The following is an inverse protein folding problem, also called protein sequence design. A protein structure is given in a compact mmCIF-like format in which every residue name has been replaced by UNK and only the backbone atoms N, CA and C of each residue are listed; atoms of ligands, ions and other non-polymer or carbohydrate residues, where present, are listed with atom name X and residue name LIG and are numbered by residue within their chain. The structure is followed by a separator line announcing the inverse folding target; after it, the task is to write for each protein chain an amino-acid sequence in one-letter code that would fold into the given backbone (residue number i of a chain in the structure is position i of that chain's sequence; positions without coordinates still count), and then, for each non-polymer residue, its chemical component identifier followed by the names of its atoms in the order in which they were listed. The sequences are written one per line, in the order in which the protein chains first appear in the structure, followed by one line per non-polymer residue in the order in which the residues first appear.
data_IF_408886389426
#
_entry.id   IF_408886389426
#
_cell.length_a   1.000
_cell.length_b   1.000
_cell.length_c   1.000
_cell.angle_alpha   90.00
_cell.angle_beta   90.00
_cell.angle_gamma   90.00
#
_symmetry.space_group_name_H-M   'P 1'
#
loop_
_entity.id
_entity.type
_entity.pdbx_description
1 polymer ?
#
# COMPACT_ATOMS: atom_id res chain seq x y z
N UNK A 1 -11.90 6.87 -8.17
CA UNK A 1 -11.66 7.71 -6.92
C UNK A 1 -12.68 8.11 -5.61
N UNK A 2 -14.06 8.53 -5.72
CA UNK A 2 -14.99 9.32 -4.50
C UNK A 2 -14.94 7.75 -3.76
N UNK A 3 -15.69 6.56 -4.43
CA UNK A 3 -15.79 6.06 -3.78
C UNK A 3 -14.74 5.15 -2.42
N UNK A 4 -13.59 4.84 -3.17
CA UNK A 4 -12.22 4.87 -2.49
C UNK A 4 -12.03 5.33 -1.43
N UNK A 5 -12.27 6.33 -1.05
CA UNK A 5 -12.26 7.70 0.07
C UNK A 5 -13.27 6.98 0.76
N UNK A 6 -14.57 6.85 0.72
CA UNK A 6 -15.34 6.14 1.49
C UNK A 6 -15.35 5.25 2.33
N UNK A 7 -14.80 3.95 1.21
CA UNK A 7 -14.55 2.54 1.87
C UNK A 7 -13.18 2.96 2.86
N UNK A 8 -12.28 3.52 2.45
CA UNK A 8 -10.92 4.06 3.13
C UNK A 8 -11.41 4.62 4.67
N UNK A 9 -12.30 5.65 4.48
CA UNK A 9 -12.94 6.31 5.99
C UNK A 9 -13.41 5.66 6.71
N UNK A 10 -14.09 4.42 6.25
CA UNK A 10 -15.39 3.81 6.89
C UNK A 10 -13.88 2.47 7.39
N UNK A 11 -12.90 2.03 6.56
CA UNK A 11 -12.21 0.80 7.04
C UNK A 11 -11.35 1.55 8.51
N UNK A 12 -10.60 3.36 8.34
CA UNK A 12 -10.00 3.94 9.29
C UNK A 12 -11.01 4.18 10.65
N UNK A 13 -12.11 4.39 10.30
CA UNK A 13 -13.65 4.67 11.09
C UNK A 13 -13.40 2.91 12.28
N UNK A 14 -13.56 2.06 11.54
CA UNK A 14 -13.55 0.58 12.19
C UNK A 14 -12.25 0.11 13.05
N UNK A 15 -11.13 0.69 12.32
CA UNK A 15 -9.68 0.95 13.13
C UNK A 15 -10.01 1.14 14.73
N UNK A 16 -9.92 2.80 14.68
CA UNK A 16 -10.29 3.54 15.58
C UNK A 16 -11.78 3.04 16.72
N UNK A 17 -12.66 2.96 16.42
CA UNK A 17 -13.68 1.90 17.01
C UNK A 17 -13.22 0.69 17.50
N UNK A 18 -12.18 0.03 16.91
CA UNK A 18 -11.85 -1.30 17.54
C UNK A 18 -10.64 -1.36 18.47
N UNK A 19 -10.01 0.16 18.43
CA UNK A 19 -8.77 0.33 19.30
C UNK A 19 -9.58 0.93 20.46
N UNK A 20 -10.53 1.73 20.06
CA UNK A 20 -11.22 2.12 21.78
C UNK A 20 -11.92 1.11 22.54
N UNK A 21 -12.40 0.37 21.88
CA UNK A 21 -13.00 -1.31 22.45
C UNK A 21 -11.96 -1.57 23.00
N UNK A 22 -10.81 -1.94 22.74
CA UNK A 22 -9.44 -2.61 22.62
C UNK A 22 -9.21 -1.96 24.29
N UNK A 23 -8.96 -0.33 24.19
CA UNK A 23 -8.18 0.09 25.06
C UNK A 23 -9.74 0.25 26.17
N UNK A 24 -10.86 0.05 26.31
CA UNK A 24 -11.86 0.24 27.51
C UNK A 24 -11.69 -1.66 28.00
N UNK A 25 -11.44 -2.44 27.13
CA UNK A 25 -11.25 -3.76 27.87
C UNK A 25 -10.00 -3.45 28.72
N UNK A 26 -8.86 -3.39 27.93
CA UNK A 26 -7.85 -3.39 28.66
C UNK A 26 -7.55 -2.41 29.63
N UNK A 27 -8.36 -1.21 30.09
CA UNK A 27 -8.89 -0.65 31.04
C UNK A 27 -9.46 -1.43 32.03
N UNK A 28 -10.67 -1.88 32.02
CA UNK A 28 -11.87 -2.72 32.69
C UNK A 28 -10.91 -4.00 33.22
N UNK A 29 -9.70 -4.78 32.32
CA UNK A 29 -9.04 -5.51 33.22
C UNK A 29 -7.78 -4.92 33.77
N UNK A 30 -7.26 -3.93 33.82
CA UNK A 30 -6.22 -3.33 34.87
C UNK A 30 -6.76 -2.86 35.75
N UNK A 31 -8.26 -2.55 36.06
CA UNK A 31 -9.07 -1.83 37.26
C UNK A 31 -9.06 -3.04 37.98
N UNK A 32 -9.84 -4.05 37.21
CA UNK A 32 -9.86 -5.39 37.87
C UNK A 32 -8.75 -6.11 38.35
N UNK A 33 -7.39 -5.79 38.27
CA UNK A 33 -6.23 -6.59 38.76
C UNK A 33 -4.71 -6.07 39.04
N UNK A 34 -5.09 -4.59 39.19
CA UNK A 34 -4.16 -3.47 40.09
C UNK A 34 -4.97 -2.38 40.28
N UNK A 35 -5.32 -2.76 41.65
CA UNK A 35 -5.39 -2.04 43.02
C UNK A 35 -4.04 -1.08 43.34
N UNK A 36 -3.77 -0.30 43.15
CA UNK A 36 -2.20 1.08 43.37
C UNK A 36 -2.12 1.78 42.46
N UNK A 37 -2.14 3.29 42.83
CA UNK A 37 -1.67 4.03 41.87
C UNK A 37 -0.03 4.45 41.66
N UNK A 38 -0.53 4.64 39.85
CA UNK A 38 1.44 5.09 39.43
C UNK A 38 1.27 6.78 39.58
N UNK A 39 2.36 7.57 39.62
CA UNK A 39 1.92 8.93 39.45
C UNK A 39 3.34 9.05 38.37
N UNK A 40 2.77 10.44 37.63
CA UNK A 40 2.93 10.32 36.22
C UNK A 40 4.24 11.26 36.68
N UNK A 41 5.78 11.19 35.97
CA UNK A 41 6.66 11.88 36.38
C UNK A 41 7.84 11.19 35.68
N UNK A 42 8.27 11.40 34.10
CA UNK A 42 9.68 11.21 33.31
C UNK A 42 9.40 11.72 31.97
N UNK A 43 9.89 13.37 31.86
CA UNK A 43 10.41 13.64 30.77
C UNK A 43 12.43 13.06 30.79
N UNK A 44 12.38 12.91 29.30
CA UNK A 44 13.85 13.46 28.86
C UNK A 44 14.76 11.92 29.14
N UNK A 45 15.63 11.46 28.04
CA UNK A 45 16.38 12.20 27.26
C UNK A 45 16.79 11.72 26.05
N UNK A 46 17.29 12.54 25.10
CA UNK A 46 18.24 12.11 24.11
C UNK A 46 18.67 10.73 23.41
N UNK A 47 18.93 10.30 22.25
CA UNK A 47 19.98 9.37 21.38
C UNK A 47 20.22 9.68 20.04
N UNK A 48 21.21 10.04 19.71
CA UNK A 48 21.48 10.63 18.35
C UNK A 48 22.40 8.86 17.90
N UNK A 49 22.12 9.16 15.99
CA UNK A 49 23.20 8.04 15.28
C UNK A 49 22.90 6.80 14.83
N UNK A 50 22.39 6.51 13.96
CA UNK A 50 23.55 5.68 13.16
C UNK A 50 22.82 5.39 11.42
N UNK A 51 23.80 5.26 10.67
CA UNK A 51 23.52 5.25 9.13
C UNK A 51 23.71 3.61 8.34
N UNK A 52 22.85 3.30 7.85
CA UNK A 52 23.18 1.72 7.22
C UNK A 52 24.63 1.89 5.98
N UNK A 53 25.84 0.63 6.13
CA UNK A 53 26.50 1.14 5.30
C UNK A 53 26.24 0.59 3.66
N UNK A 54 26.98 0.94 2.86
CA UNK A 54 27.06 0.26 1.18
C UNK A 54 28.10 -0.75 1.44
N UNK A 55 27.25 -1.66 0.72
CA UNK A 55 28.70 -2.80 0.30
C UNK A 55 28.57 -4.01 -0.25
N UNK A 56 29.21 -3.53 -1.95
CA UNK A 56 28.62 -4.22 -2.83
C UNK A 56 30.45 -5.14 -3.14
N UNK A 57 29.73 -6.50 -3.28
CA UNK A 57 31.23 -7.53 -4.15
C UNK A 57 30.56 -8.52 -5.26
N UNK A 58 31.08 -8.38 -6.55
CA UNK A 58 30.72 -8.95 -7.49
C UNK A 58 31.09 -10.75 -7.75
N UNK A 59 30.33 -11.48 -7.69
CA UNK A 59 30.91 -12.71 -8.31
C UNK A 59 30.73 -13.59 -9.80
N UNK A 60 31.38 -13.23 -10.51
CA UNK A 60 31.41 -14.09 -11.73
C UNK A 60 31.94 -15.31 -11.88
N UNK A 61 30.57 -16.58 -12.42
CA UNK A 61 32.17 -17.12 -13.24
C UNK A 61 30.78 -18.07 -14.93
N UNK A 62 31.59 -18.04 -15.25
CA UNK A 62 30.81 -18.56 -16.74
C UNK A 62 31.67 -20.08 -17.27
N UNK A 63 30.74 -20.94 -18.49
CA UNK A 63 30.67 -21.58 -19.28
C UNK A 63 29.95 -21.83 -20.61
N UNK A 64 29.76 -21.08 -21.89
CA UNK A 64 30.63 -22.30 -22.85
C UNK A 64 29.59 -23.20 -23.10
N UNK A 65 29.61 -24.31 -24.25
CA UNK A 65 29.67 -23.69 -25.35
C UNK A 65 28.33 -24.28 -26.34
N UNK A 66 28.35 -24.35 -27.71
CA UNK A 66 29.18 -24.10 -28.80
C UNK A 66 28.32 -23.68 -30.32
N UNK A 67 28.84 -23.90 -31.29
CA UNK A 67 27.94 -23.95 -32.97
C UNK A 67 26.97 -24.39 -32.86
N UNK A 68 26.13 -24.12 -33.90
CA UNK A 68 26.16 -23.60 -35.42
C UNK A 68 24.92 -23.84 -35.79
N UNK A 69 24.68 -24.15 -37.33
CA UNK A 69 25.65 -23.50 -39.09
C UNK A 69 24.39 -23.82 -39.90
N UNK A 70 24.42 -23.15 -41.09
CA UNK A 70 23.64 -23.22 -42.78
C UNK A 70 22.87 -22.71 -42.77
N UNK A 71 22.25 -22.03 -43.73
CA UNK A 71 22.67 -21.87 -44.88
C UNK A 71 21.88 -22.65 -45.94
N UNK A 72 20.97 -22.19 -46.88
CA UNK A 72 20.10 -22.01 -47.87
C UNK A 72 19.40 -21.19 -48.90
N UNK A 73 20.03 -21.20 -49.86
CA UNK A 73 19.05 -20.54 -51.00
C UNK A 73 18.12 -19.39 -51.01
N UNK A 74 18.61 -18.08 -51.73
CA UNK A 74 17.73 -17.36 -52.69
C UNK A 74 16.51 -17.67 -53.32
N UNK A 75 15.27 -17.42 -53.40
CA UNK A 75 14.49 -17.47 -53.64
C UNK A 75 13.56 -16.32 -54.11
N UNK A 76 13.43 -15.50 -55.52
CA UNK A 76 12.68 -13.94 -55.75
C UNK A 76 11.18 -14.27 -56.07
N UNK A 77 10.55 -13.70 -55.87
CA UNK A 77 9.13 -13.27 -55.81
C UNK A 77 8.86 -11.64 -56.10
N UNK A 78 8.14 -11.22 -56.81
CA UNK A 78 7.63 -9.97 -57.19
C UNK A 78 6.43 -9.92 -56.10
N UNK A 79 6.36 -8.77 -55.72
CA UNK A 79 4.71 -8.11 -55.27
C UNK A 79 4.63 -7.20 -54.24
N UNK A 80 4.59 -5.57 -54.60
CA UNK A 80 3.64 -4.99 -53.45
C UNK A 80 3.99 -4.59 -52.40
N UNK A 81 5.14 -4.11 -51.74
CA UNK A 81 5.54 -3.29 -50.46
C UNK A 81 4.53 -2.37 -50.46
N UNK A 82 3.13 -2.57 -49.79
CA UNK A 82 2.23 -1.08 -49.83
C UNK A 82 2.21 -0.61 -48.67
N UNK A 83 2.77 0.80 -49.00
CA UNK A 83 2.30 1.78 -48.00
C UNK A 83 1.59 2.00 -47.14
N UNK A 84 1.14 0.96 -46.30
CA UNK A 84 0.27 0.76 -45.09
C UNK A 84 1.41 -0.54 -44.14
N UNK A 85 1.65 0.93 -43.19
CA UNK A 85 2.35 0.33 -41.49
C UNK A 85 2.33 1.98 -41.20
N UNK A 86 1.94 1.77 -39.86
CA UNK A 86 1.94 2.73 -38.99
C UNK A 86 0.47 3.29 -38.39
N UNK A 87 -0.54 2.10 -38.29
CA UNK A 87 -1.49 2.59 -37.36
C UNK A 87 -2.38 1.40 -36.71
N UNK A 88 -1.93 0.53 -36.76
CA UNK A 88 -2.26 -1.07 -36.25
C UNK A 88 -2.22 -1.46 -34.68
N UNK A 89 -0.89 -0.78 -34.17
CA UNK A 89 -0.75 -1.21 -32.72
C UNK A 89 -1.50 -0.44 -31.41
N UNK A 90 -1.53 0.67 -31.40
CA UNK A 90 -2.21 1.61 -30.24
C UNK A 90 -3.77 0.87 -30.24
N UNK A 91 -4.36 0.41 -31.05
CA UNK A 91 -5.85 0.03 -30.89
C UNK A 91 -5.59 -1.47 -29.68
N UNK A 92 -4.83 -2.42 -30.58
CA UNK A 92 -4.62 -3.65 -29.99
C UNK A 92 -3.77 -3.48 -28.37
N UNK A 93 -3.74 -2.44 -27.92
CA UNK A 93 -2.74 -1.93 -26.43
C UNK A 93 -4.15 -1.83 -25.59
N UNK A 94 -4.43 -0.59 -26.01
CA UNK A 94 -5.34 0.15 -24.79
C UNK A 94 -6.76 -1.03 -24.89
N UNK A 95 -6.79 -1.91 -25.72
CA UNK A 95 -8.26 -2.43 -25.66
C UNK A 95 -7.92 -3.70 -24.45
N UNK A 96 -6.43 -3.95 -24.98
CA UNK A 96 -6.35 -5.27 -23.73
C UNK A 96 -5.85 -4.73 -22.10
N UNK A 97 -5.56 -3.39 -22.26
CA UNK A 97 -5.36 -2.70 -20.87
C UNK A 97 -6.82 -2.43 -20.42
N UNK A 98 -7.41 -1.82 -21.07
CA UNK A 98 -9.19 -1.60 -20.49
C UNK A 98 -9.89 -2.89 -19.99
N UNK A 99 -9.50 -4.42 -20.63
CA UNK A 99 -10.23 -5.75 -20.48
C UNK A 99 -9.03 -6.10 -19.09
N UNK A 100 -8.14 -5.86 -19.08
CA UNK A 100 -7.08 -5.82 -17.66
C UNK A 100 -8.02 -5.40 -16.86
N UNK A 101 -8.01 -4.16 -16.82
CA UNK A 101 -8.55 -2.84 -15.68
C UNK A 101 -10.25 -3.91 -15.41
N UNK A 102 -10.89 -3.92 -16.05
CA UNK A 102 -12.35 -4.90 -16.10
C UNK A 102 -12.15 -5.82 -14.80
N UNK A 103 -11.01 -6.69 -15.33
CA UNK A 103 -10.42 -7.83 -14.06
C UNK A 103 -10.13 -8.00 -13.08
N UNK A 104 -9.33 -6.45 -12.69
CA UNK A 104 -8.60 -6.33 -11.64
C UNK A 104 -10.01 -5.58 -10.78
N UNK A 105 -10.58 -4.77 -11.50
CA UNK A 105 -12.29 -4.36 -10.31
C UNK A 105 -13.37 -5.20 -10.09
N UNK A 106 -13.39 -6.28 -11.21
CA UNK A 106 -14.07 -7.48 -10.39
C UNK A 106 -13.81 -8.22 -9.50
N UNK A 107 -12.66 -8.89 -9.43
CA UNK A 107 -11.20 -9.49 -8.41
C UNK A 107 -11.53 -8.57 -7.20
N UNK A 108 -11.64 -6.84 -7.16
CA UNK A 108 -11.65 -6.24 -6.20
C UNK A 108 -13.16 -6.55 -5.15
N UNK A 109 -14.21 -6.32 -6.09
CA UNK A 109 -15.14 -6.21 -5.91
C UNK A 109 -15.72 -7.49 -5.08
N UNK A 110 -15.20 -8.15 -5.98
CA UNK A 110 -15.51 -10.09 -4.70
C UNK A 110 -14.70 -9.54 -3.73
N UNK A 111 -13.42 -9.56 -3.57
CA UNK A 111 -12.38 -9.57 -2.56
C UNK A 111 -13.49 -8.27 -1.49
N UNK A 112 -14.01 -7.32 -1.61
CA UNK A 112 -14.89 -6.04 -0.85
C UNK A 112 -16.15 -7.37 -0.19
N UNK A 113 -16.89 -7.75 -1.31
CA UNK A 113 -18.58 -9.00 -0.68
C UNK A 113 -17.66 -10.13 0.16
N UNK A 114 -16.09 -10.17 0.11
CA UNK A 114 -15.85 -11.52 0.95
C UNK A 114 -15.43 -11.13 2.32
N UNK A 115 -14.58 -9.33 2.50
CA UNK A 115 -14.43 -8.75 3.41
C UNK A 115 -15.96 -8.96 4.40
N UNK A 116 -16.89 -8.55 3.73
CA UNK A 116 -17.98 -7.99 4.14
C UNK A 116 -18.69 -9.01 4.90
N UNK A 117 -18.72 -10.47 4.16
CA UNK A 117 -19.01 -11.67 4.53
C UNK A 117 -17.93 -12.14 6.11
N UNK A 118 -16.86 -11.48 5.96
CA UNK A 118 -15.86 -11.92 7.03
C UNK A 118 -14.80 -13.26 6.39
N UNK A 119 -15.06 -13.41 5.51
CA UNK A 119 -14.73 -14.90 4.23
C UNK A 119 -13.03 -13.97 4.34
N UNK A 120 -12.07 -13.46 5.94
CA UNK A 120 -11.14 -12.91 5.19
C UNK A 120 -9.80 -13.57 3.98
N UNK A 121 -9.61 -15.17 4.27
CA UNK A 121 -8.64 -16.19 3.26
C UNK A 121 -9.49 -15.60 2.27
N UNK A 122 -10.72 -15.76 1.70
CA UNK A 122 -11.20 -15.63 0.30
C UNK A 122 -10.77 -14.42 -0.42
N UNK A 123 -11.08 -13.78 0.22
CA UNK A 123 -11.37 -11.81 0.09
C UNK A 123 -9.30 -11.96 -0.12
N UNK A 124 -8.76 -12.58 0.81
CA UNK A 124 -6.62 -12.26 0.19
C UNK A 124 -6.37 -13.30 -1.07
N UNK A 125 -7.32 -14.04 -0.86
CA UNK A 125 -6.88 -15.06 -2.69
C UNK A 125 -6.97 -14.06 -4.09
N UNK A 126 -8.34 -13.27 -3.84
CA UNK A 126 -8.66 -12.80 -4.75
C UNK A 126 -7.96 -11.30 -4.64
N UNK A 127 -7.76 -10.80 -3.92
CA UNK A 127 -6.74 -9.28 -4.16
C UNK A 127 -5.09 -10.15 -4.21
N UNK A 128 -4.83 -11.40 -3.98
CA UNK A 128 -3.43 -11.33 -4.67
C UNK A 128 -3.87 -11.95 -6.41
N UNK A 129 -4.65 -12.27 -6.60
CA UNK A 129 -5.02 -12.16 -8.17
C UNK A 129 -5.28 -11.09 -8.84
N UNK A 130 -5.74 -10.38 -8.10
CA UNK A 130 -5.79 -8.81 -8.74
C UNK A 130 -4.49 -7.93 -8.90
N UNK A 131 -4.08 -8.31 -7.40
CA UNK A 131 -2.54 -7.66 -7.63
C UNK A 131 -1.45 -8.54 -8.43
N UNK A 132 -1.63 -9.54 -9.06
CA UNK A 132 -0.79 -10.11 -10.19
C UNK A 132 -1.41 -9.75 -11.50
N UNK A 133 -2.74 -9.56 -11.83
CA UNK A 133 -3.22 -8.80 -12.88
C UNK A 133 -2.94 -7.69 -13.06
N UNK A 134 -2.41 -6.66 -12.32
CA UNK A 134 -2.08 -5.06 -12.09
C UNK A 134 -0.41 -5.42 -11.93
N UNK A 135 0.35 -6.17 -12.03
CA UNK A 135 1.61 -6.40 -12.25
C UNK A 135 1.58 -6.68 -13.40
N UNK A 136 0.80 -7.48 -14.27
CA UNK A 136 0.76 -7.52 -15.46
C UNK A 136 0.37 -6.88 -16.95
N UNK A 137 -0.62 -6.17 -16.15
CA UNK A 137 -0.69 -4.72 -17.07
C UNK A 137 -0.11 -3.16 -17.08
N UNK A 138 0.93 -3.15 -15.67
CA UNK A 138 2.10 -2.23 -14.91
C UNK A 138 1.24 -0.56 -14.75
N UNK A 139 -0.27 -1.28 -14.53
CA UNK A 139 -0.85 -0.38 -13.64
C UNK A 139 -0.66 0.09 -12.30
N UNK A 140 0.46 0.69 -12.00
CA UNK A 140 0.98 0.84 -10.58
C UNK A 140 -0.41 1.35 -9.48
N UNK A 141 -1.18 2.29 -9.62
CA UNK A 141 -2.28 2.89 -8.87
C UNK A 141 -3.30 1.71 -8.36
N UNK A 142 -3.41 0.30 -9.37
CA UNK A 142 -4.46 -0.44 -8.96
C UNK A 142 -3.34 -1.50 -7.94
N UNK A 143 -2.24 -1.55 -8.28
CA UNK A 143 -0.99 -2.05 -7.38
C UNK A 143 -1.34 -1.42 -6.15
N UNK A 144 -0.85 -0.27 -5.76
CA UNK A 144 -1.08 0.43 -4.75
C UNK A 144 -1.95 0.14 -4.08
N UNK A 145 -3.31 0.17 -4.90
CA UNK A 145 -4.38 0.25 -3.99
C UNK A 145 -4.76 -1.01 -3.58
N UNK A 146 -4.44 -2.43 -4.26
CA UNK A 146 -4.71 -3.74 -3.65
C UNK A 146 -3.89 -4.07 -2.55
N UNK A 147 -2.49 -3.52 -2.57
CA UNK A 147 -1.74 -3.50 -1.42
C UNK A 147 -2.17 -2.85 0.11
N UNK A 148 -2.66 -1.58 0.20
CA UNK A 148 -3.68 -1.20 1.19
C UNK A 148 -4.73 -2.31 1.56
N UNK A 149 -6.00 -2.57 0.41
CA UNK A 149 -6.56 -3.50 0.67
C UNK A 149 -6.14 -5.02 1.35
N UNK A 150 -4.97 -5.12 1.19
CA UNK A 150 -4.92 -6.81 1.49
C UNK A 150 -4.35 -6.57 2.95
N UNK A 151 -3.40 -4.93 3.30
CA UNK A 151 -3.66 -5.12 4.67
C UNK A 151 -4.45 -4.62 5.47
N UNK A 152 -5.73 -3.58 4.98
CA UNK A 152 -6.81 -3.84 5.38
C UNK A 152 -7.65 -5.39 6.09
N UNK A 153 -7.57 -6.29 4.79
CA UNK A 153 -7.86 -7.48 5.11
C UNK A 153 -7.23 -7.91 6.10
N UNK A 154 -6.04 -8.34 6.79
CA UNK A 154 -4.89 -8.88 7.52
C UNK A 154 -5.39 -8.23 8.65
N UNK A 155 -5.75 -6.91 8.66
CA UNK A 155 -6.09 -5.95 9.94
C UNK A 155 -7.34 -6.66 10.24
N UNK A 156 -8.43 -7.12 9.73
CA UNK A 156 -9.87 -7.08 10.10
C UNK A 156 -9.66 -8.75 10.19
N UNK A 157 -8.65 -9.59 9.73
CA UNK A 157 -8.71 -10.67 10.05
C UNK A 157 -7.82 -10.93 11.54
N UNK A 158 -7.51 -9.84 11.99
CA UNK A 158 -6.62 -10.34 13.18
C UNK A 158 -5.10 -10.74 13.19
N UNK A 159 -4.33 -10.77 11.88
CA UNK A 159 -3.33 -10.57 11.35
C UNK A 159 -2.40 -9.07 11.37
N UNK A 160 -2.09 -8.73 12.59
CA UNK A 160 -1.89 -7.14 12.84
C UNK A 160 -0.27 -7.50 11.77
N UNK A 161 0.33 -8.24 12.39
CA UNK A 161 1.48 -8.14 12.10
C UNK A 161 1.82 -8.29 10.52
N UNK A 162 1.30 -9.03 9.91
CA UNK A 162 1.09 -8.87 8.36
C UNK A 162 0.47 -7.47 7.74
N UNK A 163 -0.47 -6.74 8.58
CA UNK A 163 -0.94 -5.32 8.29
C UNK A 163 -0.08 -4.39 8.36
N UNK A 164 0.57 -4.81 9.60
CA UNK A 164 1.79 -3.82 9.71
C UNK A 164 3.11 -4.09 8.78
N UNK A 165 3.20 -5.01 8.34
CA UNK A 165 4.32 -4.98 7.20
C UNK A 165 3.91 -4.34 5.72
N UNK A 166 2.90 -5.00 5.69
CA UNK A 166 2.15 -4.17 4.21
C UNK A 166 2.03 -2.89 4.44
N UNK A 167 1.04 -2.50 5.29
CA UNK A 167 1.57 -0.39 5.30
C UNK A 167 3.17 0.07 5.37
N UNK A 168 3.51 -0.80 6.02
CA UNK A 168 5.35 -0.25 6.26
C UNK A 168 6.04 -0.41 4.92
N UNK A 169 5.68 -1.81 4.17
CA UNK A 169 6.08 -2.00 2.69
C UNK A 169 5.75 -0.69 1.85
N UNK A 170 4.64 -0.99 2.18
CA UNK A 170 3.48 0.71 1.10
C UNK A 170 3.80 2.09 1.16
N UNK A 171 4.33 2.72 2.17
CA UNK A 171 4.50 3.86 2.60
C UNK A 171 6.36 3.63 1.99
N UNK A 172 6.91 3.18 2.72
CA UNK A 172 8.09 2.79 1.41
C UNK A 172 8.60 3.28 0.21
N UNK A 173 7.38 2.18 -0.45
CA UNK A 173 7.33 2.69 -1.80
C UNK A 173 6.49 3.74 -2.09
N UNK A 174 5.51 4.77 -1.73
CA UNK A 174 5.06 5.70 -2.04
C UNK A 174 6.09 7.08 -1.75
N UNK A 175 7.02 6.47 -0.91
CA UNK A 175 8.34 7.27 -0.60
C UNK A 175 9.18 7.20 -1.48
N UNK A 176 9.43 6.08 -2.42
CA UNK A 176 10.71 6.47 -3.05
C UNK A 176 10.01 6.78 -4.45
N UNK A 177 8.59 6.13 -4.85
CA UNK A 177 7.86 7.07 -5.66
C UNK A 177 7.82 9.00 -5.77
N UNK A 178 8.31 9.25 -4.83
CA UNK A 178 7.86 10.86 -4.77
C UNK A 178 7.29 11.15 -4.27
N UNK A 179 6.07 10.42 -3.56
CA UNK A 179 4.58 11.43 -2.63
C UNK A 179 5.18 11.85 -1.44
N UNK A 180 4.70 13.41 -1.88
CA UNK A 180 4.80 14.01 -1.02
C UNK A 180 4.09 13.76 0.82
N UNK A 181 4.97 13.61 2.16
CA UNK A 181 4.21 13.26 3.36
C UNK A 181 2.79 13.87 3.83
N UNK A 182 3.05 15.54 2.94
CA UNK A 182 1.40 15.95 3.41
C UNK A 182 0.31 15.69 1.79
N UNK A 183 0.87 14.29 1.22
CA UNK A 183 -0.43 13.33 0.52
C UNK A 183 -1.14 12.55 1.55
N UNK A 184 -2.29 12.95 1.02
CA UNK A 184 -3.72 11.75 1.96
C UNK A 184 -3.87 10.47 2.25
N UNK A 185 -2.93 9.85 1.02
CA UNK A 185 -2.05 8.31 1.05
C UNK A 185 -1.30 7.70 2.05
N UNK A 186 -0.54 8.43 2.38
CA UNK A 186 0.47 8.83 3.63
C UNK A 186 0.28 9.13 4.78
N UNK A 187 -0.59 10.39 4.81
CA UNK A 187 -1.12 10.54 6.06
C UNK A 187 -2.51 9.40 6.64
N UNK A 188 -3.10 8.64 5.69
CA UNK A 188 -3.89 7.80 5.99
C UNK A 188 -3.35 6.63 6.19
N UNK A 189 -2.43 6.32 5.58
CA UNK A 189 -1.72 4.95 6.10
C UNK A 189 -0.95 5.21 7.46
N UNK A 190 -0.13 6.08 7.50
CA UNK A 190 0.27 6.81 9.20
C UNK A 190 -0.58 6.37 10.27
N UNK A 191 -1.60 6.80 9.92
CA UNK A 191 -3.00 6.84 10.84
C UNK A 191 -2.97 5.15 11.48
N UNK A 192 -3.10 4.36 10.36
CA UNK A 192 -3.14 3.06 10.55
C UNK A 192 -2.25 2.34 11.40
N UNK A 193 -0.81 2.96 10.95
CA UNK A 193 0.06 1.98 11.97
C UNK A 193 0.30 2.84 13.04
N UNK A 194 -0.11 3.79 13.67
CA UNK A 194 -0.10 4.86 14.31
C UNK A 194 -1.23 3.90 15.27
N UNK A 195 -2.45 3.28 14.87
CA UNK A 195 -3.23 2.55 15.30
C UNK A 195 -2.68 1.08 15.75
N UNK A 196 -2.00 0.41 14.80
CA UNK A 196 -1.45 -0.54 15.35
C UNK A 196 -0.25 -1.12 16.14
N UNK A 197 0.59 0.41 16.34
CA UNK A 197 1.47 0.28 17.39
C UNK A 197 1.31 0.70 18.96
N UNK A 198 0.07 1.23 18.36
CA UNK A 198 -0.89 1.71 20.31
C UNK A 198 -1.43 0.30 20.51
N UNK A 199 -1.94 -0.32 19.79
CA UNK A 199 -1.91 -2.14 19.79
C UNK A 199 -1.12 -2.99 20.21
N UNK A 200 0.49 -2.68 19.73
CA UNK A 200 1.07 -3.14 20.30
C UNK A 200 1.89 -2.70 21.68
N UNK A 201 1.41 -1.55 21.91
CA UNK A 201 1.59 -1.02 23.50
C UNK A 201 3.00 -0.30 22.93
N UNK A 202 3.50 0.00 21.59
CA UNK A 202 4.88 0.74 21.28
C UNK A 202 4.27 1.83 21.39
N UNK A 203 4.28 2.66 22.79
CA UNK A 203 3.36 3.59 22.81
C UNK A 203 3.86 5.00 21.98
N UNK A 204 5.62 4.79 22.07
CA UNK A 204 6.29 6.28 21.19
C UNK A 204 6.15 5.75 19.59
N UNK A 205 5.78 5.47 18.83
CA UNK A 205 6.03 5.22 17.82
C UNK A 205 3.75 5.32 17.82
N UNK A 206 3.32 5.03 18.45
CA UNK A 206 2.18 5.17 17.67
C UNK A 206 2.31 7.07 18.35
N UNK A 207 2.40 7.76 19.25
CA UNK A 207 2.24 9.09 19.65
C UNK A 207 3.31 9.93 18.42
N UNK A 208 4.45 9.44 17.26
CA UNK A 208 4.89 10.02 16.91
C UNK A 208 4.19 9.64 15.53
N UNK A 209 3.41 8.61 15.20
CA UNK A 209 2.60 8.43 13.91
C UNK A 209 1.30 9.00 14.05
N UNK A 210 0.72 9.52 14.79
CA UNK A 210 -0.63 10.51 15.74
C UNK A 210 0.05 11.57 15.33
N UNK A 211 1.34 12.44 15.87
CA UNK A 211 1.55 13.69 15.48
C UNK A 211 1.71 14.00 14.42
N UNK A 212 2.63 12.64 13.45
CA UNK A 212 2.72 13.27 11.93
C UNK A 212 1.77 13.47 11.16
N UNK A 213 0.63 12.55 11.67
CA UNK A 213 -1.14 12.67 11.19
C UNK A 213 -1.57 14.30 11.15
N UNK A 214 -1.72 14.58 12.53
CA UNK A 214 -2.04 15.70 13.03
C UNK A 214 -1.18 17.09 12.41
N UNK A 215 0.09 17.09 12.53
CA UNK A 215 0.94 18.35 11.94
C UNK A 215 0.22 18.19 10.18
N UNK A 216 0.40 17.38 9.96
CA UNK A 216 0.36 17.39 8.03
C UNK A 216 -1.32 18.01 7.98
N UNK A 217 -2.67 17.44 8.51
CA UNK A 217 -3.70 17.83 8.52
C UNK A 217 -3.93 19.05 8.85
N UNK A 218 -3.29 19.66 10.00
CA UNK A 218 -3.59 21.09 10.52
C UNK A 218 -2.97 22.13 9.39
N UNK A 219 -1.89 21.51 8.76
CA UNK A 219 -1.37 22.65 7.69
C UNK A 219 -2.21 22.71 6.72
N UNK A 220 -3.10 21.66 6.19
CA UNK A 220 -3.62 21.79 5.23
C UNK A 220 -4.96 22.48 5.92
N UNK A 221 -5.45 22.56 6.48
CA UNK A 221 -6.56 23.08 7.73
C UNK A 221 -6.43 24.77 7.14
N UNK A 222 -4.98 25.17 7.76
CA UNK A 222 -4.94 26.50 7.77
C UNK A 222 -4.36 27.27 6.13
N UNK A 223 -3.88 26.31 5.16
CA UNK A 223 -3.58 26.61 3.88
C UNK A 223 -5.21 27.02 3.01
N UNK A 224 -6.11 25.90 3.37
CA UNK A 224 -7.63 25.89 2.78
C UNK A 224 -8.09 27.06 3.35
N UNK A 225 -7.98 27.60 4.72
CA UNK A 225 -8.62 29.01 5.31
C UNK A 225 -8.15 30.07 4.45
N UNK A 226 -6.28 30.27 4.44
CA UNK A 226 -6.02 30.89 3.84
C UNK A 226 -5.86 31.33 2.36
N UNK A 227 -6.72 30.62 1.78
CA UNK A 227 -7.25 30.76 0.22
C UNK A 227 -8.45 31.27 0.24
N UNK A 228 -9.26 30.61 1.54
CA UNK A 228 -10.90 31.13 1.10
C UNK A 228 -11.00 32.71 1.82
N UNK A 229 -10.11 33.08 2.59
CA UNK A 229 -9.89 34.18 3.21
C UNK A 229 -8.70 35.71 2.72
N UNK A 230 -8.18 35.55 1.40
CA UNK A 230 -7.41 36.11 0.85
C UNK A 230 -7.39 35.40 -0.69
N UNK A 231 -8.62 35.97 -1.67
CA UNK A 231 -8.82 35.36 -2.88
C UNK A 231 -7.99 35.82 -4.12
#
# INVERSE_FOLDING_TARGET
MFSQQKHSWCSLARMVTQYSRMSVKQLSIKATTSGIPINPHCLSTNSTLHKPPTGLQNGKSANKENEGNNQSTISKCFGFVGLMSILGTKVKEENKEQLGEEKIIHMIKLAKLSQERKEFKKSEQLLHLALRAAYEIQHHDAQKYIIDDMANNAYEAGDFKKAEKLFVDLIKQLVTDGVAQSHNSIIHISAKLANLYAMFHEEVKACEGFNFCIHHLEAKIKKEEEILHNP
#
